data_IF_304729420409
#
_entry.id   IF_304729420409
#
_cell.length_a   1.000
_cell.length_b   1.000
_cell.length_c   1.000
_cell.angle_alpha   90.00
_cell.angle_beta   90.00
_cell.angle_gamma   90.00
#
_symmetry.space_group_name_H-M   'P 1'
#
loop_
_entity.id
_entity.type
_entity.pdbx_description
1 polymer ?
#
# COMPACT_ATOMS: atom_id res chain seq x y z
N UNK A 1 -2.26 1.53 21.42
CA UNK A 1 -3.96 1.12 21.60
C UNK A 1 -3.54 -0.21 20.36
N UNK A 2 -3.98 -1.72 21.26
CA UNK A 2 -3.92 -2.66 20.58
C UNK A 2 -5.17 -2.81 19.72
N UNK A 3 -5.69 -2.48 18.37
CA UNK A 3 -6.88 -2.57 17.42
C UNK A 3 -6.76 -4.20 17.46
N UNK A 4 -7.91 -4.64 18.46
CA UNK A 4 -8.45 -6.44 17.93
C UNK A 4 -8.67 -6.79 16.69
N UNK A 5 -8.46 -7.57 16.37
CA UNK A 5 -7.84 -8.87 14.88
C UNK A 5 -9.68 -8.74 14.28
N UNK A 6 -10.94 -9.16 15.41
CA UNK A 6 -12.59 -8.47 14.82
C UNK A 6 -12.76 -7.06 14.55
N UNK A 7 -11.58 -5.99 14.52
CA UNK A 7 -11.96 -4.57 14.06
C UNK A 7 -11.33 -4.41 12.73
N UNK A 8 -9.97 -5.21 12.34
CA UNK A 8 -10.07 -5.33 10.60
C UNK A 8 -10.46 -6.56 10.16
N UNK A 9 -11.01 -6.67 10.91
CA UNK A 9 -11.74 -8.08 9.46
C UNK A 9 -12.89 -7.13 9.32
N UNK A 10 -13.64 -6.42 9.94
CA UNK A 10 -14.91 -5.40 9.75
C UNK A 10 -14.73 -4.24 8.68
N UNK A 11 -13.15 -4.23 8.91
CA UNK A 11 -12.97 -2.41 8.18
C UNK A 11 -12.94 -3.36 7.09
N UNK A 12 -11.97 -4.51 6.60
CA UNK A 12 -11.96 -5.27 5.14
C UNK A 12 -13.10 -5.25 4.51
N UNK A 13 -14.09 -5.95 5.37
CA UNK A 13 -15.49 -6.28 4.66
C UNK A 13 -16.27 -4.92 4.28
N UNK A 14 -16.19 -3.70 4.79
CA UNK A 14 -16.63 -2.44 4.45
C UNK A 14 -16.07 -2.55 3.17
N UNK A 15 -15.04 -1.89 2.79
CA UNK A 15 -14.13 -1.59 1.75
C UNK A 15 -14.34 -1.99 1.09
N UNK A 16 -14.57 -3.87 0.94
CA UNK A 16 -14.87 -4.84 -0.02
C UNK A 16 -15.73 -4.59 -0.88
N UNK A 17 -17.09 -4.44 0.14
CA UNK A 17 -18.15 -3.61 0.27
C UNK A 17 -18.57 -2.48 -0.87
N UNK A 18 -18.02 -1.47 -0.94
CA UNK A 18 -17.96 -0.15 -0.85
C UNK A 18 -17.49 -0.13 -2.69
N UNK A 19 -16.23 -0.88 -3.06
CA UNK A 19 -15.92 -0.99 -4.41
C UNK A 19 -17.02 -1.62 -5.02
N UNK A 20 -17.80 -2.56 -4.32
CA UNK A 20 -18.97 -3.11 -5.34
C UNK A 20 -20.08 -2.82 -5.75
N UNK A 21 -20.48 -1.56 -4.61
CA UNK A 21 -21.47 -0.61 -4.96
C UNK A 21 -21.20 0.47 -5.57
N UNK A 22 -19.98 0.96 -5.96
CA UNK A 22 -19.42 1.66 -6.75
C UNK A 22 -19.44 1.87 -8.55
N UNK A 23 -19.28 -0.02 -8.75
CA UNK A 23 -19.71 -0.35 -9.87
C UNK A 23 -20.62 -0.72 -10.50
N UNK A 24 -21.67 -0.68 -9.45
CA UNK A 24 -23.15 -1.35 -9.71
C UNK A 24 -24.01 -0.10 -9.69
N UNK A 25 -23.62 1.47 -9.85
CA UNK A 25 -24.14 2.69 -9.92
C UNK A 25 -24.06 3.53 -10.93
N UNK A 26 -23.10 2.92 -11.82
CA UNK A 26 -22.38 4.29 -13.39
C UNK A 26 -22.77 3.36 -13.88
N UNK A 27 -24.27 3.70 -14.44
CA UNK A 27 -24.77 3.12 -15.67
C UNK A 27 -25.96 4.41 -15.99
N UNK A 28 -25.74 5.40 -16.21
CA UNK A 28 -26.01 6.64 -16.69
C UNK A 28 -24.99 7.11 -17.91
N UNK A 29 -25.03 6.57 -19.35
CA UNK A 29 -24.99 7.51 -20.42
C UNK A 29 -25.44 8.85 -20.51
N UNK A 30 -24.73 9.77 -20.63
CA UNK A 30 -25.17 11.33 -21.54
C UNK A 30 -26.07 12.04 -20.89
N UNK A 31 -25.99 13.15 -20.06
CA UNK A 31 -26.66 14.06 -19.98
C UNK A 31 -26.50 14.84 -19.26
N UNK A 32 -26.13 15.95 -19.43
CA UNK A 32 -26.24 17.25 -18.10
C UNK A 32 -25.19 17.94 -17.55
N UNK A 33 -24.11 18.36 -18.43
CA UNK A 33 -22.96 19.09 -17.38
C UNK A 33 -23.65 20.27 -17.16
N UNK A 34 -24.78 20.98 -18.06
CA UNK A 34 -25.16 22.11 -17.80
C UNK A 34 -25.74 22.65 -16.42
N UNK A 35 -26.17 21.68 -15.54
CA UNK A 35 -27.52 22.35 -14.78
C UNK A 35 -26.44 22.79 -13.24
N UNK A 36 -24.84 22.78 -13.75
CA UNK A 36 -24.58 23.18 -12.35
C UNK A 36 -24.44 24.65 -12.64
N UNK A 37 -24.15 25.25 -13.81
CA UNK A 37 -24.28 27.34 -14.28
C UNK A 37 -25.81 27.94 -13.96
N UNK A 38 -26.79 26.93 -14.31
CA UNK A 38 -27.88 27.34 -14.27
C UNK A 38 -28.73 27.56 -12.60
N UNK A 39 -28.26 26.65 -11.53
CA UNK A 39 -28.40 27.10 -10.34
C UNK A 39 -27.72 27.99 -9.79
N UNK A 40 -26.53 28.53 -10.32
CA UNK A 40 -25.57 30.05 -10.32
C UNK A 40 -26.63 31.48 -10.73
N UNK A 41 -27.36 31.09 -12.02
CA UNK A 41 -27.52 31.90 -12.62
C UNK A 41 -29.34 32.65 -12.50
N UNK A 42 -29.77 31.70 -12.11
CA UNK A 42 -31.36 31.42 -11.38
C UNK A 42 -31.59 32.73 -10.12
N UNK A 43 -30.47 33.02 -9.62
CA UNK A 43 -30.54 33.39 -7.88
C UNK A 43 -30.73 35.18 -8.70
N UNK A 44 -30.00 35.91 -9.51
CA UNK A 44 -29.89 36.96 -10.09
C UNK A 44 -30.75 37.86 -10.56
N UNK A 45 -32.26 37.03 -10.74
CA UNK A 45 -33.11 38.32 -11.57
C UNK A 45 -34.62 37.61 -10.89
N UNK A 46 -34.66 38.63 -10.05
CA UNK A 46 -35.90 38.88 -9.16
C UNK A 46 -35.75 40.13 -7.86
N UNK A 47 -36.73 40.89 -8.28
CA UNK A 47 -37.67 42.07 -7.84
C UNK A 47 -37.19 43.32 -7.20
N UNK A 48 -36.82 44.56 -7.09
CA UNK A 48 -38.68 45.10 -7.82
C UNK A 48 -37.59 46.82 -8.35
N UNK A 49 -38.37 47.35 -8.60
CA UNK A 49 -38.66 48.93 -8.91
C UNK A 49 -38.93 49.90 -7.48
N UNK A 50 -38.41 50.65 -7.74
CA UNK A 50 -39.06 52.20 -7.51
C UNK A 50 -38.14 53.35 -7.16
N UNK A 51 -38.19 54.79 -7.50
CA UNK A 51 -38.08 56.03 -6.46
C UNK A 51 -36.73 56.55 -6.74
N UNK A 52 -36.13 57.71 -7.44
CA UNK A 52 -35.61 58.95 -7.22
C UNK A 52 -34.65 59.05 -6.09
N UNK A 53 -34.18 60.23 -7.50
CA UNK A 53 -33.19 61.08 -7.07
C UNK A 53 -32.58 61.78 -5.16
N UNK A 54 -31.51 61.91 -4.76
CA UNK A 54 -30.47 62.86 -4.64
C UNK A 54 -29.34 62.51 -3.70
N UNK A 55 -27.91 63.06 -4.17
CA UNK A 55 -26.93 63.40 -3.94
C UNK A 55 -26.52 62.92 -2.73
N UNK A 56 -24.54 63.06 -2.63
CA UNK A 56 -23.69 62.11 -1.93
C UNK A 56 -23.42 62.66 -0.61
N UNK A 57 -23.78 61.71 0.40
CA UNK A 57 -22.93 62.21 1.93
C UNK A 57 -22.17 60.85 2.22
N UNK A 58 -20.70 61.55 2.36
CA UNK A 58 -19.65 60.56 3.41
C UNK A 58 -19.57 59.40 3.93
N UNK A 59 -18.92 58.91 3.67
CA UNK A 59 -18.12 58.00 4.71
C UNK A 59 -18.68 56.72 5.27
N UNK A 60 -18.06 55.56 4.79
CA UNK A 60 -17.93 54.33 5.19
C UNK A 60 -16.54 53.37 4.41
N UNK A 61 -15.40 53.73 4.84
CA UNK A 61 -14.52 52.63 4.17
C UNK A 61 -14.82 51.60 3.53
N UNK A 62 -14.66 50.91 2.54
CA UNK A 62 -14.67 50.15 1.81
C UNK A 62 -14.10 48.74 2.14
N UNK A 63 -13.74 48.02 3.40
CA UNK A 63 -12.94 46.84 3.88
C UNK A 63 -13.63 45.48 3.54
N UNK A 64 -15.05 45.69 2.93
CA UNK A 64 -15.64 44.45 2.56
C UNK A 64 -14.64 42.95 1.89
N UNK A 65 -13.97 43.85 0.31
CA UNK A 65 -14.09 42.87 -0.66
C UNK A 65 -12.71 42.91 -0.14
N UNK A 66 -11.60 43.37 0.62
CA UNK A 66 -10.25 42.92 0.95
C UNK A 66 -10.67 41.78 2.20
N UNK A 67 -11.12 41.81 3.13
CA UNK A 67 -11.86 40.93 4.11
C UNK A 67 -12.44 39.50 3.52
N UNK A 68 -12.60 39.36 2.10
CA UNK A 68 -13.37 38.15 1.37
C UNK A 68 -12.21 37.61 0.84
N UNK A 69 -11.37 38.00 0.44
CA UNK A 69 -10.19 37.67 0.07
C UNK A 69 -9.35 37.06 0.66
N UNK A 70 -9.10 38.04 1.94
CA UNK A 70 -7.94 36.83 2.93
C UNK A 70 -8.80 35.57 3.08
N UNK A 71 -10.21 36.07 3.92
CA UNK A 71 -11.02 34.29 4.09
C UNK A 71 -10.68 33.44 2.82
N UNK A 72 -11.15 33.82 1.42
CA UNK A 72 -10.54 32.90 0.53
C UNK A 72 -9.70 32.46 0.15
N UNK A 73 -8.32 32.82 0.91
CA UNK A 73 -6.67 32.72 0.77
C UNK A 73 -6.83 31.89 1.92
N UNK A 74 -6.99 32.24 3.09
CA UNK A 74 -6.94 31.57 3.90
C UNK A 74 -7.72 29.65 3.70
N UNK A 75 -8.37 29.78 3.19
CA UNK A 75 -9.52 28.67 2.65
C UNK A 75 -8.91 27.93 1.88
N UNK A 76 -8.37 28.38 0.99
CA UNK A 76 -7.72 27.89 0.10
C UNK A 76 -6.22 27.17 0.97
N UNK A 77 -5.58 27.83 1.59
CA UNK A 77 -4.35 27.14 2.23
C UNK A 77 -4.97 26.14 3.51
N UNK A 78 -5.68 26.54 3.81
CA UNK A 78 -6.32 25.21 4.33
C UNK A 78 -7.02 24.35 3.59
N UNK A 79 -7.25 24.54 2.67
CA UNK A 79 -7.88 23.10 1.75
C UNK A 79 -6.44 22.50 1.39
N UNK A 80 -5.72 23.36 0.70
CA UNK A 80 -3.69 22.91 0.07
C UNK A 80 -3.04 22.17 1.21
N UNK A 81 -3.75 22.35 2.36
CA UNK A 81 -2.81 21.91 3.67
C UNK A 81 -3.64 20.65 4.15
N UNK A 82 -4.46 20.40 3.95
CA UNK A 82 -5.61 19.33 4.26
C UNK A 82 -5.34 18.35 3.32
N UNK A 83 -5.28 18.69 1.96
CA UNK A 83 -5.35 17.68 0.59
C UNK A 83 -3.89 17.46 0.73
N UNK A 84 -2.81 18.02 1.32
CA UNK A 84 -1.43 17.35 1.05
C UNK A 84 -1.35 16.64 2.47
N UNK A 85 -1.80 16.97 3.20
CA UNK A 85 -1.41 15.72 4.38
C UNK A 85 -2.49 14.45 4.98
N UNK A 86 -3.24 14.61 3.78
CA UNK A 86 -4.50 12.98 2.96
C UNK A 86 -3.87 12.40 2.48
N UNK A 87 -3.45 13.36 1.09
CA UNK A 87 -2.50 12.79 0.34
C UNK A 87 -1.14 12.16 0.97
N UNK A 88 -0.25 12.66 1.78
CA UNK A 88 0.63 12.08 2.44
C UNK A 88 0.54 10.77 3.85
N UNK A 89 -0.71 10.98 3.85
CA UNK A 89 -1.27 9.67 5.07
C UNK A 89 -1.76 8.63 4.37
N UNK A 90 -2.32 8.92 3.26
CA UNK A 90 -2.50 7.48 2.09
C UNK A 90 -1.18 7.08 1.25
N UNK A 91 0.17 8.18 1.07
CA UNK A 91 0.89 7.65 1.09
C UNK A 91 1.77 6.38 1.82
N UNK A 92 1.65 7.08 2.96
CA UNK A 92 2.12 6.44 3.81
C UNK A 92 1.77 5.15 3.94
N UNK A 93 0.37 4.79 3.88
CA UNK A 93 -0.90 3.34 4.30
C UNK A 93 -0.73 3.05 2.90
N UNK A 94 0.20 3.44 1.70
CA UNK A 94 0.15 2.48 0.67
C UNK A 94 1.34 2.02 0.71
N UNK A 95 2.67 2.55 0.97
CA UNK A 95 3.73 2.12 1.24
C UNK A 95 3.60 1.12 2.70
N UNK A 96 3.47 1.06 3.50
CA UNK A 96 3.39 0.19 4.63
C UNK A 96 2.52 -1.14 4.18
N UNK A 97 1.45 -1.21 3.14
CA UNK A 97 0.79 -2.18 2.75
C UNK A 97 2.01 -3.19 1.73
N UNK A 98 2.27 -2.42 0.67
CA UNK A 98 3.50 -2.87 0.26
C UNK A 98 4.41 -3.47 0.99
N UNK A 99 5.39 -2.91 1.84
CA UNK A 99 6.35 -3.35 2.62
C UNK A 99 5.55 -5.11 3.19
N UNK A 100 4.52 -4.90 4.09
CA UNK A 100 3.67 -6.04 4.46
C UNK A 100 3.53 -7.21 3.62
N UNK A 101 3.40 -6.64 2.17
CA UNK A 101 3.60 -7.72 1.28
C UNK A 101 4.14 -8.37 0.85
N UNK A 102 5.29 -7.51 0.14
CA UNK A 102 6.85 -8.30 0.64
C UNK A 102 7.41 -8.73 1.54
N UNK A 103 7.07 -8.57 2.90
CA UNK A 103 7.73 -9.11 3.37
C UNK A 103 7.15 -10.91 3.87
N UNK A 104 5.89 -10.64 3.59
CA UNK A 104 5.03 -12.43 3.07
C UNK A 104 5.71 -13.51 2.18
N UNK A 105 6.03 -12.29 0.90
CA UNK A 105 6.28 -12.91 0.39
C UNK A 105 7.70 -13.40 0.53
N UNK A 106 8.71 -12.51 1.11
CA UNK A 106 10.04 -13.05 1.39
C UNK A 106 10.07 -14.35 2.18
N UNK A 107 8.96 -14.18 3.58
CA UNK A 107 9.08 -15.14 4.29
C UNK A 107 8.43 -16.59 3.82
N UNK A 108 7.68 -16.41 2.88
CA UNK A 108 7.04 -17.88 2.71
C UNK A 108 8.41 -18.36 1.84
N UNK A 109 8.91 -17.37 1.21
CA UNK A 109 10.43 -18.06 -0.07
C UNK A 109 11.73 -18.98 1.07
N UNK A 110 11.37 -18.10 2.44
CA UNK A 110 12.81 -18.73 3.44
C UNK A 110 11.87 -19.85 3.49
N UNK A 111 10.87 -19.64 4.19
CA UNK A 111 10.15 -20.86 4.69
C UNK A 111 10.70 -22.13 3.55
N UNK A 112 10.01 -21.69 2.61
CA UNK A 112 10.66 -22.88 2.06
C UNK A 112 11.86 -23.47 1.28
N UNK A 113 12.54 -22.15 1.87
CA UNK A 113 14.08 -22.72 1.45
C UNK A 113 14.72 -23.72 2.64
N UNK A 114 14.75 -23.26 3.63
CA UNK A 114 14.99 -24.06 5.25
C UNK A 114 14.16 -25.42 4.95
N UNK A 115 12.98 -25.61 4.27
CA UNK A 115 12.27 -27.30 4.38
C UNK A 115 13.56 -27.60 3.06
N UNK A 116 14.18 -27.00 1.99
CA UNK A 116 14.95 -27.35 1.22
C UNK A 116 16.16 -27.68 1.95
N UNK A 117 16.75 -26.99 3.15
CA UNK A 117 18.12 -27.03 3.85
C UNK A 117 17.79 -28.30 4.41
N UNK A 118 16.60 -28.36 5.34
CA UNK A 118 16.92 -29.47 6.04
C UNK A 118 16.53 -31.15 5.30
N UNK A 119 15.71 -31.11 4.48
CA UNK A 119 15.84 -32.23 3.12
C UNK A 119 17.18 -32.51 2.93
N UNK A 120 17.90 -31.58 2.42
CA UNK A 120 19.30 -31.76 2.33
C UNK A 120 20.20 -32.48 3.33
N UNK A 121 19.58 -31.72 4.16
CA UNK A 121 20.85 -32.28 5.37
C UNK A 121 20.30 -33.80 6.10
N UNK A 122 19.18 -34.83 6.08
CA UNK A 122 18.50 -35.56 6.16
C UNK A 122 19.67 -36.48 4.77
N UNK A 123 18.96 -36.39 3.49
CA UNK A 123 19.98 -36.98 2.44
C UNK A 123 21.45 -37.00 2.69
N UNK A 124 22.08 -35.88 2.73
CA UNK A 124 23.86 -35.60 3.62
C UNK A 124 23.90 -37.09 4.86
N UNK A 125 22.49 -37.31 5.66
CA UNK A 125 23.18 -38.43 6.54
C UNK A 125 22.82 -39.30 6.11
N UNK A 126 22.05 -39.73 5.22
CA UNK A 126 21.62 -41.10 4.75
C UNK A 126 22.69 -41.16 3.70
N UNK A 127 23.55 -40.73 3.06
CA UNK A 127 24.94 -40.97 1.97
C UNK A 127 26.07 -41.36 2.93
N UNK A 128 25.93 -40.37 3.72
CA UNK A 128 26.84 -41.06 5.01
C UNK A 128 27.23 -42.15 5.48
N UNK A 129 25.71 -42.35 5.97
CA UNK A 129 25.50 -43.96 6.24
C UNK A 129 25.75 -45.06 5.34
N UNK A 130 25.70 -45.09 4.30
CA UNK A 130 25.53 -45.63 3.25
C UNK A 130 27.09 -45.91 2.66
N UNK A 131 27.82 -44.60 2.81
CA UNK A 131 29.26 -44.57 2.82
C UNK A 131 30.06 -45.56 3.31
N UNK A 132 30.06 -45.52 4.82
CA UNK A 132 30.36 -46.24 5.92
C UNK A 132 29.84 -47.58 6.13
N UNK A 133 28.76 -48.06 4.98
CA UNK A 133 28.40 -49.50 4.74
C UNK A 133 28.85 -49.93 3.84
N UNK A 134 29.26 -49.25 2.91
CA UNK A 134 30.18 -49.62 1.26
C UNK A 134 31.46 -49.82 1.67
N UNK A 135 31.83 -48.64 2.66
CA UNK A 135 33.47 -49.06 3.04
C UNK A 135 33.55 -50.38 4.20
N UNK A 136 32.22 -50.62 4.81
CA UNK A 136 32.61 -51.89 5.76
C UNK A 136 32.40 -53.38 5.00
N UNK A 137 31.67 -52.93 4.04
CA UNK A 137 32.06 -54.33 2.83
C UNK A 137 32.74 -54.30 1.94
N UNK A 138 33.81 -53.73 1.84
CA UNK A 138 35.12 -53.71 1.52
C UNK A 138 34.47 -53.03 0.00
N UNK A 139 33.40 -52.42 -0.43
CA UNK A 139 33.07 -51.96 -1.34
C UNK A 139 33.39 -50.50 -1.97
N UNK A 140 33.90 -49.91 -3.23
CA UNK A 140 34.32 -49.01 -3.71
C UNK A 140 33.31 -47.78 -3.28
N UNK A 141 33.05 -46.63 -2.58
CA UNK A 141 31.65 -46.01 -2.31
C UNK A 141 32.08 -44.57 -3.59
N UNK A 142 32.58 -44.61 -4.32
CA UNK A 142 32.76 -43.13 -4.95
C UNK A 142 32.03 -42.67 -5.31
N UNK A 143 30.62 -43.24 -5.93
CA UNK A 143 29.30 -42.36 -6.42
C UNK A 143 28.48 -42.04 -5.33
N UNK A 144 28.62 -42.32 -3.93
CA UNK A 144 28.39 -41.92 -2.46
C UNK A 144 29.04 -40.59 -2.38
N UNK A 145 30.46 -40.82 -2.32
CA UNK A 145 31.26 -39.15 -2.32
C UNK A 145 31.11 -38.52 -3.03
N UNK A 146 30.72 -38.49 -4.21
CA UNK A 146 30.35 -37.86 -5.56
C UNK A 146 29.07 -37.10 -5.08
N UNK A 147 27.64 -38.00 -4.67
CA UNK A 147 26.42 -37.29 -4.32
C UNK A 147 26.86 -36.44 -2.99
N UNK A 148 28.22 -36.95 -1.81
CA UNK A 148 27.93 -36.01 -0.53
C UNK A 148 28.78 -34.93 -1.27
N UNK A 149 29.66 -34.34 -2.20
CA UNK A 149 29.70 -33.55 -2.92
C UNK A 149 28.88 -32.34 -3.18
N UNK A 150 27.38 -33.47 -4.15
CA UNK A 150 26.91 -32.54 -4.42
C UNK A 150 25.68 -31.82 -4.14
N UNK A 151 25.30 -32.89 -2.40
CA UNK A 151 24.49 -32.22 -1.27
C UNK A 151 25.29 -31.02 -0.84
N UNK A 152 26.67 -31.23 -0.72
CA UNK A 152 27.27 -29.84 0.12
C UNK A 152 27.53 -28.91 -0.74
N UNK A 153 27.65 -28.64 -2.35
CA UNK A 153 27.37 -27.62 -2.61
C UNK A 153 25.88 -26.70 -2.72
N UNK A 154 25.10 -28.21 -2.95
CA UNK A 154 23.58 -27.64 -2.71
C UNK A 154 23.29 -26.65 -1.09
N UNK A 155 24.12 -27.41 -0.53
CA UNK A 155 23.75 -26.79 0.77
C UNK A 155 24.51 -25.03 1.11
N UNK A 156 25.48 -25.02 0.60
CA UNK A 156 26.37 -23.74 0.69
C UNK A 156 25.34 -22.86 -0.56
N UNK A 157 24.72 -23.17 -1.68
CA UNK A 157 23.98 -22.29 -2.21
C UNK A 157 22.78 -22.07 -1.52
N UNK A 158 22.24 -22.57 -0.86
CA UNK A 158 21.04 -22.99 -0.28
C UNK A 158 21.15 -21.73 1.02
N UNK A 159 22.23 -22.06 1.69
CA UNK A 159 22.40 -20.86 2.34
C UNK A 159 22.58 -19.48 2.42
N UNK A 160 23.33 -19.39 1.25
CA UNK A 160 23.70 -17.98 0.87
C UNK A 160 22.50 -17.49 0.28
N UNK A 161 21.52 -18.15 -0.32
CA UNK A 161 20.53 -17.55 -1.11
C UNK A 161 19.35 -17.22 0.41
N UNK A 162 20.08 -18.14 1.49
CA UNK A 162 18.86 -17.55 2.70
C UNK A 162 19.48 -16.28 3.09
N UNK A 163 20.82 -16.42 3.32
CA UNK A 163 21.19 -15.01 3.63
C UNK A 163 20.92 -13.79 2.69
N UNK A 164 20.69 -13.58 1.84
CA UNK A 164 20.52 -12.61 0.88
C UNK A 164 18.93 -12.41 0.90
N UNK A 165 18.28 -13.20 1.29
CA UNK A 165 16.93 -12.72 1.42
C UNK A 165 16.59 -12.28 2.47
N UNK A 166 17.37 -12.71 3.44
CA UNK A 166 17.63 -12.41 5.10
C UNK A 166 17.79 -10.82 4.95
N UNK A 167 19.00 -10.50 4.20
CA UNK A 167 19.33 -9.23 4.08
C UNK A 167 18.25 -8.29 3.60
N UNK A 168 17.65 -9.00 2.46
CA UNK A 168 16.97 -8.06 1.55
C UNK A 168 15.29 -7.70 2.99
N UNK A 169 15.13 -8.50 3.44
CA UNK A 169 14.05 -8.53 4.47
C UNK A 169 14.63 -7.55 6.16
N UNK A 170 15.54 -7.19 6.14
CA UNK A 170 16.52 -6.53 7.04
C UNK A 170 16.44 -4.93 6.53
N UNK A 171 16.30 -5.09 5.23
CA UNK A 171 17.07 -3.40 4.96
C UNK A 171 15.67 -3.03 3.88
N UNK A 172 15.03 -4.08 3.32
CA UNK A 172 13.78 -3.22 3.04
C UNK A 172 12.25 -2.35 3.75
N UNK A 173 12.83 -2.56 5.12
CA UNK A 173 12.24 -1.73 6.38
C UNK A 173 12.30 -0.16 6.08
N UNK A 174 12.30 0.32 5.57
CA UNK A 174 13.15 1.75 5.34
C UNK A 174 12.13 3.02 4.47
#
# INVERSE_FOLDING_TARGET
MVHSAAKLKRMCKEVSSSFSSVEAKSNVSGRGSNDFWDFCSERADHSTKEGQLTKPTLNRKRQKTSHLSEILERVNALLENETTDISAAQEDTWNEQRIFIQEQRTAQKLTTLYSRLDRNDVVTKKLLVQRQEFIAQGLGAAESGEALAVQQQKKQTLKLHISELECELMHGVH
#
